data_IF_655882670843
#
_entry.id   IF_655882670843
#
_cell.length_a   1.000
_cell.length_b   1.000
_cell.length_c   1.000
_cell.angle_alpha   90.00
_cell.angle_beta   90.00
_cell.angle_gamma   90.00
#
_symmetry.space_group_name_H-M   'P 1'
#
loop_
_entity.id
_entity.type
_entity.pdbx_description
1 polymer ?
#
# COMPACT_ATOMS: atom_id res chain seq x y z
N UNK A 1 27.41 16.30 14.88
CA UNK A 1 25.71 15.99 14.86
C UNK A 1 26.04 14.89 14.14
N UNK A 2 24.98 13.64 14.33
CA UNK A 2 25.39 12.38 13.59
C UNK A 2 23.89 12.50 12.70
N UNK A 3 24.29 12.40 11.43
CA UNK A 3 23.01 12.25 10.40
C UNK A 3 22.79 11.04 10.40
N UNK A 4 21.70 11.31 11.37
CA UNK A 4 20.81 10.18 11.34
C UNK A 4 19.76 9.80 10.08
N UNK A 5 20.47 8.82 9.56
CA UNK A 5 19.69 8.03 8.52
C UNK A 5 18.57 7.70 8.87
N UNK A 6 17.03 8.12 8.28
CA UNK A 6 15.56 8.40 8.36
C UNK A 6 15.52 6.78 7.37
N UNK A 7 15.59 5.67 7.92
CA UNK A 7 15.37 4.46 7.80
C UNK A 7 14.14 3.34 7.90
N UNK A 8 13.95 2.82 7.27
CA UNK A 8 12.88 1.22 7.86
C UNK A 8 13.13 0.71 9.15
N UNK A 9 11.97 0.40 9.98
CA UNK A 9 12.72 -0.46 10.95
C UNK A 9 12.17 -2.35 10.47
N UNK A 10 13.35 -2.76 10.50
CA UNK A 10 12.96 -4.42 10.05
C UNK A 10 14.20 -4.93 10.90
N UNK A 11 13.77 -6.22 11.14
CA UNK A 11 13.31 -7.41 10.18
C UNK A 11 11.79 -7.80 10.35
N UNK A 12 11.29 -7.57 11.72
CA UNK A 12 9.95 -8.34 11.91
C UNK A 12 9.38 -7.51 13.12
N UNK A 13 8.16 -8.12 13.56
CA UNK A 13 7.16 -7.25 14.36
C UNK A 13 8.39 -7.35 15.57
N UNK A 14 8.88 -8.20 16.10
CA UNK A 14 9.63 -8.18 17.78
C UNK A 14 10.39 -6.96 17.57
N UNK A 15 11.42 -6.89 16.31
CA UNK A 15 12.30 -5.72 16.59
C UNK A 15 11.27 -4.35 16.62
N UNK A 16 10.42 -4.20 15.95
CA UNK A 16 9.31 -3.04 16.13
C UNK A 16 9.06 -3.05 16.94
N UNK A 17 8.17 -3.83 17.84
CA UNK A 17 7.78 -3.75 18.89
C UNK A 17 8.73 -3.54 20.33
N UNK A 18 9.92 -4.15 20.14
CA UNK A 18 11.10 -3.25 21.25
C UNK A 18 11.82 -1.71 20.62
N UNK A 19 11.46 -1.29 19.37
CA UNK A 19 12.00 -0.34 18.94
C UNK A 19 10.84 1.08 19.51
N UNK A 20 9.86 0.72 19.84
CA UNK A 20 8.22 1.41 19.84
C UNK A 20 7.74 1.09 20.55
N UNK A 21 7.29 1.93 22.15
CA UNK A 21 6.35 1.60 22.79
C UNK A 21 4.83 1.35 22.17
N UNK A 22 4.50 2.15 21.15
CA UNK A 22 3.30 2.62 20.44
C UNK A 22 3.86 2.60 18.88
N UNK A 23 3.49 1.37 17.96
CA UNK A 23 4.37 1.41 16.41
C UNK A 23 3.53 1.94 15.80
N UNK A 24 1.98 1.45 15.92
CA UNK A 24 1.26 3.01 14.80
C UNK A 24 1.58 4.24 15.33
N UNK A 25 1.67 4.86 16.57
CA UNK A 25 1.64 6.39 16.92
C UNK A 25 3.21 7.21 16.37
N UNK A 26 4.07 6.01 16.20
CA UNK A 26 5.58 6.18 15.88
C UNK A 26 5.51 6.26 13.96
N UNK A 27 4.64 5.19 13.46
CA UNK A 27 4.40 5.69 11.92
C UNK A 27 3.34 7.35 11.86
N UNK A 28 2.68 7.24 12.66
CA UNK A 28 1.71 8.62 12.66
C UNK A 28 2.37 9.58 12.89
N UNK A 29 3.74 9.77 13.50
CA UNK A 29 4.71 10.90 13.88
C UNK A 29 5.77 11.07 13.51
N UNK A 30 5.72 10.12 12.08
CA UNK A 30 6.69 9.86 11.19
C UNK A 30 8.23 9.38 11.94
N UNK A 31 8.43 8.92 12.98
CA UNK A 31 9.61 8.54 13.21
C UNK A 31 11.02 7.78 12.40
N UNK A 32 9.57 7.03 12.20
CA UNK A 32 10.58 5.67 11.07
C UNK A 32 9.64 5.95 9.67
N UNK A 33 10.46 5.80 8.58
CA UNK A 33 9.73 5.69 7.51
C UNK A 33 8.81 4.66 7.19
N UNK A 34 8.83 3.12 7.62
CA UNK A 34 8.57 2.56 7.33
C UNK A 34 8.68 1.15 8.31
N UNK A 35 7.91 0.40 8.90
CA UNK A 35 8.00 -1.06 9.13
C UNK A 35 7.61 -2.44 7.86
N UNK A 36 9.03 -2.80 7.79
CA UNK A 36 9.40 -3.48 7.08
C UNK A 36 9.28 -5.11 7.65
N UNK A 37 8.08 -6.14 7.34
CA UNK A 37 8.41 -7.79 7.88
C UNK A 37 8.77 -8.54 6.55
N UNK A 38 9.74 -9.34 7.11
CA UNK A 38 10.53 -9.78 6.12
C UNK A 38 10.01 -10.68 6.39
N UNK A 39 9.96 -11.51 5.17
CA UNK A 39 8.85 -13.05 4.74
C UNK A 39 7.39 -13.27 5.73
N UNK A 40 6.94 -12.20 6.17
CA UNK A 40 5.72 -12.14 6.23
C UNK A 40 4.57 -13.79 5.88
N UNK A 41 4.71 -13.36 4.37
CA UNK A 41 4.10 -14.81 3.61
C UNK A 41 4.99 -15.40 2.74
N UNK A 42 4.45 -16.47 2.54
CA UNK A 42 5.46 -17.58 1.97
C UNK A 42 5.65 -17.49 0.21
N UNK A 43 6.99 -16.99 0.23
CA UNK A 43 7.64 -16.74 -1.24
C UNK A 43 7.02 -17.67 -2.61
N UNK A 44 7.21 -19.10 -1.97
CA UNK A 44 6.46 -19.69 -2.92
C UNK A 44 4.84 -20.15 -3.22
N UNK A 45 4.57 -19.37 -2.08
CA UNK A 45 2.47 -19.18 -2.64
C UNK A 45 2.76 -17.56 -3.57
N UNK A 46 3.54 -16.48 -3.17
CA UNK A 46 3.66 -15.85 -3.72
C UNK A 46 3.70 -16.07 -5.67
N UNK A 47 5.04 -17.24 -5.56
CA UNK A 47 5.15 -17.45 -7.28
C UNK A 47 3.77 -18.10 -8.11
N UNK A 48 3.30 -19.20 -6.91
CA UNK A 48 2.34 -19.88 -7.12
C UNK A 48 0.43 -18.77 -7.54
N UNK A 49 0.84 -18.05 -6.55
CA UNK A 49 -0.37 -16.74 -7.17
C UNK A 49 -0.25 -16.07 -8.20
N UNK A 50 1.08 -15.85 -8.36
CA UNK A 50 1.33 -14.96 -10.09
C UNK A 50 1.03 -15.91 -11.22
N UNK A 51 1.34 -17.30 -11.19
CA UNK A 51 1.02 -18.02 -11.92
C UNK A 51 -0.64 -18.36 -11.99
N UNK A 52 -1.19 -18.34 -10.94
CA UNK A 52 -2.58 -18.54 -10.92
C UNK A 52 -3.41 -17.28 -11.63
N UNK A 53 -2.62 -16.12 -11.19
CA UNK A 53 -3.10 -14.98 -12.02
C UNK A 53 -3.18 -14.94 -13.25
N UNK A 54 -1.57 -15.53 -14.28
CA UNK A 54 -1.61 -15.63 -15.31
C UNK A 54 -2.52 -16.53 -15.74
N UNK A 55 -2.83 -17.80 -15.57
CA UNK A 55 -3.55 -18.93 -15.84
C UNK A 55 -5.15 -18.32 -16.02
N UNK A 56 -5.86 -17.42 -14.66
CA UNK A 56 -7.45 -16.66 -14.97
C UNK A 56 -7.30 -15.60 -16.15
N UNK A 57 -5.94 -15.64 -16.82
CA UNK A 57 -6.12 -14.08 -17.49
C UNK A 57 -6.04 -13.04 -17.11
N UNK A 58 -5.51 -12.55 -15.60
CA UNK A 58 -5.69 -11.55 -15.00
C UNK A 58 -4.13 -10.76 -15.24
N UNK A 59 -3.39 -11.92 -15.54
CA UNK A 59 -2.23 -11.29 -15.90
C UNK A 59 -1.46 -11.51 -17.33
N UNK A 60 -0.99 -10.95 -17.87
CA UNK A 60 -0.67 -11.61 -19.35
C UNK A 60 1.05 -11.66 -19.21
N UNK A 61 1.94 -12.43 -20.16
CA UNK A 61 2.97 -12.27 -20.15
C UNK A 61 3.98 -11.02 -20.54
N UNK A 62 4.75 -11.01 -20.24
CA UNK A 62 5.74 -9.79 -20.30
C UNK A 62 6.35 -9.40 -21.51
N UNK A 63 6.63 -10.21 -22.61
CA UNK A 63 6.71 -10.04 -24.01
C UNK A 63 6.06 -9.22 -24.67
N UNK A 64 6.33 -7.86 -24.46
CA UNK A 64 5.55 -6.82 -25.44
C UNK A 64 6.43 -6.34 -26.59
N UNK A 65 5.43 -6.22 -28.00
CA UNK A 65 5.64 -5.20 -28.55
C UNK A 65 6.20 -3.75 -28.32
N UNK A 66 6.82 -2.72 -28.69
CA UNK A 66 6.87 -1.40 -28.32
C UNK A 66 5.77 -0.60 -28.64
N UNK A 67 4.79 -0.99 -28.96
CA UNK A 67 3.12 -0.78 -29.55
C UNK A 67 2.20 -0.70 -28.30
N UNK A 68 2.49 -1.94 -27.55
CA UNK A 68 1.47 -2.00 -26.78
C UNK A 68 1.93 -1.83 -25.17
N UNK A 69 0.90 -0.22 -24.85
CA UNK A 69 1.13 0.21 -23.75
C UNK A 69 0.01 -0.09 -23.02
N UNK A 70 0.10 -1.63 -22.23
CA UNK A 70 -0.74 -1.46 -20.89
C UNK A 70 -1.06 -0.76 -19.90
N UNK A 71 -2.32 -0.70 -19.95
CA UNK A 71 -2.57 -0.46 -18.66
C UNK A 71 -2.64 -1.10 -17.00
N UNK A 72 -1.95 -0.40 -16.22
CA UNK A 72 -2.36 -1.13 -14.81
C UNK A 72 -3.44 -1.47 -14.60
N UNK A 73 -2.63 -3.03 -14.08
CA UNK A 73 -4.19 -3.76 -13.58
C UNK A 73 -4.35 -4.07 -12.42
N UNK A 74 -5.51 -3.36 -11.81
CA UNK A 74 -6.31 -3.70 -10.70
C UNK A 74 -7.60 -4.91 -10.35
N UNK A 75 -6.87 -5.91 -9.81
CA UNK A 75 -8.00 -7.27 -8.99
C UNK A 75 -8.44 -6.74 -7.88
N UNK A 76 -9.57 -6.08 -7.83
CA UNK A 76 -10.48 -6.10 -6.38
C UNK A 76 -10.87 -4.41 -6.98
N UNK A 77 -11.53 -4.26 -5.53
CA UNK A 77 -12.12 -3.00 -5.46
C UNK A 77 -11.08 -1.77 -4.47
N UNK A 78 -11.40 -0.75 -5.42
CA UNK A 78 -10.82 0.31 -4.91
C UNK A 78 -11.28 1.91 -4.18
N UNK A 79 -11.23 2.08 -3.34
CA UNK A 79 -12.04 3.62 -3.13
C UNK A 79 -11.39 4.68 -4.17
N UNK A 80 -10.45 4.90 -3.97
CA UNK A 80 -9.98 5.77 -4.96
C UNK A 80 -10.31 5.86 -6.58
N UNK A 81 -10.52 4.27 -7.54
CA UNK A 81 -11.22 4.48 -8.62
C UNK A 81 -12.74 4.24 -8.13
N UNK A 82 -13.42 4.00 -7.61
CA UNK A 82 -14.97 3.89 -7.78
C UNK A 82 -15.70 4.29 -6.83
N UNK A 83 -14.91 4.99 -5.52
CA UNK A 83 -15.83 6.38 -4.58
C UNK A 83 -16.57 7.26 -4.91
N UNK A 84 -16.74 7.53 -6.37
CA UNK A 84 -17.41 8.50 -6.66
C UNK A 84 -19.12 7.90 -6.41
N UNK A 85 -19.30 7.10 -6.56
CA UNK A 85 -20.55 6.40 -6.54
C UNK A 85 -20.13 4.87 -5.68
N UNK A 86 -20.98 5.45 -4.52
CA UNK A 86 -21.11 4.65 -3.40
C UNK A 86 -22.14 3.49 -3.86
N UNK A 87 -22.86 3.40 -4.21
CA UNK A 87 -23.27 2.07 -4.56
C UNK A 87 -22.65 1.27 -5.20
N UNK A 88 -22.29 1.43 -6.45
CA UNK A 88 -20.90 0.82 -7.48
C UNK A 88 -19.83 0.12 -6.66
N UNK A 89 -19.56 1.24 -5.74
CA UNK A 89 -18.48 0.52 -4.84
C UNK A 89 -18.69 -0.52 -4.19
N UNK A 90 -19.91 -0.46 -3.24
CA UNK A 90 -20.15 -1.46 -2.25
C UNK A 90 -20.27 -2.65 -3.14
N UNK A 91 -21.25 -2.65 -4.31
CA UNK A 91 -21.65 -3.65 -5.12
C UNK A 91 -20.38 -4.79 -5.94
N UNK A 92 -19.56 -3.64 -5.60
CA UNK A 92 -17.98 -3.88 -6.46
C UNK A 92 -16.99 -4.55 -5.51
N UNK A 93 -16.84 -4.40 -4.35
CA UNK A 93 -16.48 -4.61 -3.18
C UNK A 93 -16.89 -6.05 -2.81
N UNK A 94 -18.60 -5.82 -2.41
CA UNK A 94 -18.98 -7.45 -2.30
C UNK A 94 -18.21 -8.52 -3.24
N UNK A 95 -18.47 -8.34 -4.90
CA UNK A 95 -17.99 -9.64 -5.85
C UNK A 95 -16.12 -9.56 -5.39
N UNK A 96 -15.40 -8.78 -5.00
CA UNK A 96 -14.36 -8.70 -4.90
C UNK A 96 -13.74 -9.31 -3.11
N UNK A 97 -14.42 -9.70 -2.31
CA UNK A 97 -14.94 -10.66 -1.07
C UNK A 97 -15.14 -11.90 -1.82
N UNK A 98 -16.09 -12.59 -2.93
CA UNK A 98 -16.19 -13.76 -3.87
C UNK A 98 -14.65 -13.90 -4.58
N UNK A 99 -14.18 -13.07 -4.90
CA UNK A 99 -13.19 -13.04 -6.06
C UNK A 99 -12.24 -13.75 -5.13
N UNK A 100 -12.15 -12.79 -3.95
CA UNK A 100 -10.76 -13.20 -3.31
C UNK A 100 -10.63 -14.22 -2.45
N UNK A 101 -11.92 -14.82 -1.94
CA UNK A 101 -12.15 -16.45 -1.44
C UNK A 101 -12.03 -17.38 -2.52
N UNK A 102 -11.97 -16.74 -4.04
CA UNK A 102 -11.74 -17.93 -4.86
C UNK A 102 -10.31 -18.01 -5.19
N UNK A 103 -9.92 -16.79 -5.15
CA UNK A 103 -8.31 -16.59 -5.60
C UNK A 103 -7.61 -17.24 -4.42
N UNK A 104 -7.52 -17.47 -3.56
CA UNK A 104 -6.63 -17.61 -2.47
C UNK A 104 -6.78 -18.89 -2.19
N UNK A 105 -7.69 -19.68 -2.58
CA UNK A 105 -8.09 -21.16 -1.84
C UNK A 105 -6.93 -22.08 -2.50
N UNK A 106 -6.66 -22.72 -1.40
CA UNK A 106 -5.29 -23.94 -1.00
C UNK A 106 -3.92 -22.73 -1.36
N UNK A 107 -4.22 -21.51 -0.63
CA UNK A 107 -2.83 -20.78 -0.42
C UNK A 107 -3.13 -20.32 0.91
N UNK A 108 -2.40 -20.38 1.83
CA UNK A 108 -2.59 -19.64 3.13
C UNK A 108 -2.90 -17.97 2.51
N UNK A 109 -3.80 -17.62 3.23
CA UNK A 109 -4.44 -16.26 2.67
C UNK A 109 -3.97 -15.06 3.04
N UNK A 110 -3.09 -14.45 2.09
CA UNK A 110 -2.14 -12.88 1.82
C UNK A 110 -2.78 -11.77 2.40
N UNK A 111 -4.20 -12.36 2.47
CA UNK A 111 -5.13 -11.06 3.33
C UNK A 111 -4.99 -11.38 4.24
N UNK A 112 -5.34 -12.24 5.31
CA UNK A 112 -4.92 -12.63 6.58
C UNK A 112 -3.55 -12.36 7.35
N UNK A 113 -2.64 -12.73 6.23
CA UNK A 113 -1.23 -12.42 6.16
C UNK A 113 -1.08 -10.99 7.19
N UNK A 114 -1.15 -10.01 6.20
CA UNK A 114 -1.52 -8.49 5.94
C UNK A 114 -2.42 -8.05 7.52
N UNK A 115 -3.30 -8.59 7.80
CA UNK A 115 -4.35 -8.76 9.07
C UNK A 115 -3.65 -8.84 10.45
N UNK A 116 -3.32 -9.97 10.15
CA UNK A 116 -2.68 -10.52 11.70
C UNK A 116 -1.26 -10.01 11.98
N UNK A 117 -0.32 -9.16 10.87
CA UNK A 117 0.73 -8.64 11.10
C UNK A 117 -0.06 -6.83 11.33
N UNK A 118 -0.72 -6.88 11.16
CA UNK A 118 -1.27 -5.21 11.74
C UNK A 118 -1.94 -5.38 13.19
N UNK A 119 -2.48 -6.62 13.42
CA UNK A 119 -3.08 -7.00 14.40
C UNK A 119 -1.96 -7.44 15.43
N UNK A 120 -0.87 -7.72 15.62
CA UNK A 120 0.44 -7.36 15.97
C UNK A 120 0.76 -6.72 16.64
N UNK A 121 1.28 -5.62 15.57
CA UNK A 121 1.45 -3.81 15.88
C UNK A 121 0.55 -3.05 16.74
N UNK A 122 -0.51 -3.35 16.74
CA UNK A 122 -1.51 -2.49 17.10
C UNK A 122 -2.22 -3.89 18.46
N UNK A 123 -2.10 -4.08 19.14
CA UNK A 123 -2.13 -4.83 20.71
C UNK A 123 -3.30 -3.93 21.15
N UNK A 124 -4.48 -4.60 21.81
CA UNK A 124 -6.07 -4.22 22.06
C UNK A 124 -6.87 -3.50 21.18
N UNK A 125 -5.95 -3.30 19.70
CA UNK A 125 -7.63 -2.99 18.84
C UNK A 125 -7.91 -4.52 18.16
N UNK A 126 -8.96 -4.06 17.80
CA UNK A 126 -9.72 -4.78 16.99
C UNK A 126 -9.41 -4.34 15.23
N UNK A 127 -8.67 -5.24 15.01
CA UNK A 127 -8.40 -5.46 13.34
C UNK A 127 -9.39 -6.26 12.24
N UNK A 128 -10.19 -4.82 11.48
CA UNK A 128 -10.95 -5.58 10.55
C UNK A 128 -11.52 -4.87 9.42
N UNK A 129 -11.92 -5.72 8.21
CA UNK A 129 -12.32 -5.06 7.26
C UNK A 129 -13.48 -3.60 7.71
N UNK A 130 -13.16 -2.19 7.19
CA UNK A 130 -14.11 -1.05 7.35
C UNK A 130 -15.84 -1.22 6.84
N UNK A 131 -16.23 -0.73 7.39
CA UNK A 131 -18.08 -1.02 7.07
C UNK A 131 -18.68 0.43 7.58
N UNK A 132 -19.71 0.50 6.58
CA UNK A 132 -20.89 1.69 6.86
C UNK A 132 -21.79 0.92 7.91
N UNK A 133 -22.29 2.27 8.98
CA UNK A 133 -23.29 1.76 9.66
C UNK A 133 -24.60 0.69 9.09
N UNK A 134 -24.98 0.75 7.85
CA UNK A 134 -25.56 -0.26 7.11
C UNK A 134 -25.46 -2.08 7.05
N UNK A 135 -24.12 -1.94 7.41
CA UNK A 135 -23.17 -3.03 7.51
C UNK A 135 -22.19 -3.49 6.25
N UNK A 136 -22.32 -2.63 5.45
CA UNK A 136 -22.25 -2.10 3.68
C UNK A 136 -20.46 -2.93 4.22
N UNK A 137 -19.52 -3.92 3.73
CA UNK A 137 -18.46 -4.13 3.86
C UNK A 137 -17.29 -3.04 2.61
N UNK A 138 -16.28 -2.60 2.87
CA UNK A 138 -15.33 -2.26 1.93
C UNK A 138 -14.58 -3.54 0.91
N UNK A 139 -13.85 -3.00 0.04
CA UNK A 139 -13.19 -4.16 -0.75
C UNK A 139 -12.00 -4.04 0.17
N UNK A 140 -11.35 -5.35 0.51
CA UNK A 140 -10.61 -5.90 1.87
C UNK A 140 -9.38 -5.74 0.96
N UNK A 141 -8.64 -5.52 0.30
CA UNK A 141 -7.66 -5.16 -0.56
C UNK A 141 -7.41 -4.85 -2.12
N UNK A 142 -6.56 -4.81 -2.61
CA UNK A 142 -6.84 -4.49 -4.17
C UNK A 142 -5.15 -5.26 -4.38
N UNK A 143 -5.55 -5.90 -5.71
CA UNK A 143 -4.27 -6.41 -6.08
C UNK A 143 -3.60 -5.26 -7.45
N UNK A 144 -2.47 -4.94 -7.61
CA UNK A 144 -1.74 -4.09 -8.95
C UNK A 144 -0.88 -4.74 -9.25
N UNK A 145 -1.02 -4.47 -10.44
CA UNK A 145 0.00 -5.26 -11.49
C UNK A 145 0.51 -4.01 -12.44
N UNK A 146 1.76 -3.79 -12.05
CA UNK A 146 2.25 -2.79 -12.96
C UNK A 146 3.05 -3.25 -13.97
N UNK A 147 3.21 -2.85 -15.32
CA UNK A 147 3.97 -3.06 -16.19
C UNK A 147 4.96 -1.93 -16.76
N UNK A 148 5.98 -2.12 -17.26
CA UNK A 148 7.31 -1.62 -17.66
C UNK A 148 6.98 0.07 -18.17
N UNK A 149 7.38 1.03 -17.72
CA UNK A 149 6.82 2.49 -18.00
C UNK A 149 5.97 2.72 -16.87
N UNK A 150 5.47 2.25 -16.45
CA UNK A 150 4.52 2.77 -15.42
C UNK A 150 4.64 3.19 -13.76
N UNK A 151 4.52 4.23 -13.51
CA UNK A 151 5.24 4.82 -12.07
C UNK A 151 3.95 5.44 -11.49
N UNK A 152 4.39 5.90 -10.41
CA UNK A 152 3.52 7.04 -9.58
C UNK A 152 4.40 8.00 -9.45
N UNK A 153 4.36 9.35 -9.83
CA UNK A 153 4.63 10.32 -9.26
C UNK A 153 4.22 10.66 -7.42
N UNK A 154 5.12 11.46 -7.19
CA UNK A 154 4.85 12.09 -6.03
C UNK A 154 3.84 12.32 -5.59
N UNK A 155 3.11 11.92 -5.03
CA UNK A 155 1.61 12.38 -3.90
C UNK A 155 1.63 11.79 -2.85
N UNK A 156 0.22 11.88 -2.26
CA UNK A 156 -0.33 11.04 -0.90
C UNK A 156 -1.29 10.43 -1.19
N UNK A 157 -1.65 9.33 -0.56
CA UNK A 157 -2.93 8.95 -0.41
C UNK A 157 -3.68 9.01 1.04
N UNK A 158 -4.86 9.39 0.87
CA UNK A 158 -5.46 10.40 1.83
C UNK A 158 -7.05 10.27 1.66
N UNK A 159 -8.16 9.72 2.00
CA UNK A 159 -9.48 9.55 1.86
C UNK A 159 -10.61 11.80 2.09
N UNK A 160 -9.70 11.77 2.63
CA UNK A 160 -10.44 13.58 2.95
C UNK A 160 -9.56 14.35 1.96
N UNK A 161 -8.07 14.22 2.17
CA UNK A 161 -7.04 14.92 1.71
C UNK A 161 -6.64 15.38 0.33
N UNK A 162 -6.81 14.28 -0.37
CA UNK A 162 -6.79 13.90 -1.65
C UNK A 162 -8.00 13.86 -2.12
N UNK A 163 -8.84 12.78 -1.74
CA UNK A 163 -9.91 12.60 -2.26
C UNK A 163 -11.97 13.19 -2.54
N UNK A 164 -11.73 14.09 -1.00
CA UNK A 164 -12.50 14.76 -0.41
C UNK A 164 -13.89 13.93 -0.26
N UNK A 165 -13.46 12.36 0.41
CA UNK A 165 -14.39 11.72 0.23
C UNK A 165 -15.29 11.42 1.55
N UNK A 166 -16.09 12.23 1.92
CA UNK A 166 -16.29 12.58 3.61
C UNK A 166 -17.88 11.87 3.37
N UNK A 167 -18.30 11.17 2.26
CA UNK A 167 -19.42 9.98 2.70
C UNK A 167 -19.29 8.92 2.95
N UNK A 168 -18.01 8.43 3.19
CA UNK A 168 -17.45 7.10 3.51
C UNK A 168 -17.14 7.30 5.17
N UNK A 169 -17.92 5.99 6.45
CA UNK A 169 -17.28 5.95 7.23
C UNK A 169 -15.87 6.27 7.60
N UNK A 170 -14.76 5.75 6.95
CA UNK A 170 -13.40 5.73 6.84
C UNK A 170 -12.85 7.25 7.22
N UNK A 171 -13.73 8.26 6.64
CA UNK A 171 -13.15 9.64 6.45
C UNK A 171 -12.94 10.00 8.33
N UNK A 172 -13.48 9.39 8.89
CA UNK A 172 -13.54 9.63 10.66
C UNK A 172 -11.96 9.55 11.07
N UNK A 173 -11.57 8.76 10.81
CA UNK A 173 -10.08 7.91 11.03
C UNK A 173 -9.10 9.21 11.19
N UNK A 174 -8.47 9.79 12.21
CA UNK A 174 -7.18 11.05 11.98
C UNK A 174 -6.12 10.21 11.52
N UNK A 175 -5.83 9.17 11.15
CA UNK A 175 -4.52 8.68 10.68
C UNK A 175 -4.70 7.65 9.41
N UNK A 176 -3.87 7.55 8.65
CA UNK A 176 -4.37 6.64 7.39
C UNK A 176 -3.03 6.32 7.37
N UNK A 177 -2.92 4.86 7.09
CA UNK A 177 -1.70 4.25 6.81
C UNK A 177 -2.02 3.35 5.02
N UNK A 178 -0.90 3.08 4.65
CA UNK A 178 -1.08 1.60 3.67
C UNK A 178 -0.24 0.51 4.11
N UNK A 179 -1.04 -0.93 4.35
CA UNK A 179 0.18 -2.10 4.57
C UNK A 179 0.09 -2.62 2.86
N UNK A 180 1.16 -2.82 2.15
CA UNK A 180 1.77 -3.46 1.14
C UNK A 180 2.77 -4.97 1.04
N UNK A 181 1.98 -5.92 0.27
CA UNK A 181 2.18 -6.97 0.86
C UNK A 181 3.53 -7.27 -0.98
N UNK A 182 4.12 -7.32 -0.78
CA UNK A 182 4.95 -7.82 -2.58
C UNK A 182 4.68 -9.43 -2.66
N UNK A 183 4.19 -9.55 -3.79
CA UNK A 183 4.01 -10.48 -4.40
C UNK A 183 5.18 -10.75 -5.74
N UNK A 184 5.31 -10.17 -6.17
CA UNK A 184 6.64 -10.06 -7.20
C UNK A 184 7.03 -8.84 -7.69
N UNK A 185 8.34 -8.60 -7.30
CA UNK A 185 9.18 -7.50 -7.63
C UNK A 185 9.10 -7.49 -9.57
N UNK A 186 9.40 -6.12 -10.43
CA UNK A 186 10.01 -5.81 -11.08
C UNK A 186 11.39 -6.83 -11.50
N UNK A 187 11.87 -6.42 -12.50
CA UNK A 187 13.35 -7.18 -12.83
C UNK A 187 14.18 -6.86 -12.03
N UNK A 188 14.95 -7.52 -11.79
CA UNK A 188 16.22 -7.10 -10.38
C UNK A 188 16.97 -6.54 -11.20
N UNK A 189 17.45 -6.21 -12.28
CA UNK A 189 18.63 -5.45 -13.06
C UNK A 189 18.77 -3.66 -13.08
N UNK A 190 16.80 -3.40 -12.94
CA UNK A 190 16.96 -1.83 -13.03
C UNK A 190 16.76 -1.05 -11.71
N UNK A 191 16.43 0.26 -11.82
CA UNK A 191 16.39 1.17 -10.40
C UNK A 191 14.68 0.52 -9.72
N UNK A 192 14.55 -0.43 -9.97
CA UNK A 192 13.51 -1.09 -9.07
C UNK A 192 12.31 -0.49 -8.82
N UNK A 193 11.74 -0.69 -9.15
CA UNK A 193 9.98 0.04 -8.91
C UNK A 193 9.57 0.26 -7.23
N UNK A 194 10.75 0.47 -6.49
CA UNK A 194 11.14 0.55 -5.08
C UNK A 194 10.19 1.64 -4.87
N UNK A 195 9.07 1.42 -3.71
CA UNK A 195 8.29 2.88 -2.68
C UNK A 195 9.88 3.79 -2.48
N UNK A 196 9.54 4.83 -2.95
CA UNK A 196 10.66 6.10 -2.35
C UNK A 196 9.39 6.66 -1.16
N UNK A 197 9.55 6.83 0.13
CA UNK A 197 9.06 7.53 1.30
C UNK A 197 9.79 8.88 1.65
N UNK A 198 9.02 10.04 1.34
CA UNK A 198 10.09 11.34 1.83
C UNK A 198 9.82 11.75 3.09
N UNK A 199 10.10 11.99 3.73
CA UNK A 199 10.45 12.89 5.60
C UNK A 199 9.62 14.19 5.44
N UNK A 200 8.28 14.45 4.64
CA UNK A 200 7.68 15.47 4.37
C UNK A 200 6.04 14.96 4.57
N UNK A 201 5.34 15.24 5.49
CA UNK A 201 4.23 15.22 4.91
C UNK A 201 3.79 15.88 4.70
N UNK A 202 2.49 16.19 3.72
CA UNK A 202 1.46 16.80 3.31
C UNK A 202 1.11 18.16 4.26
N UNK A 203 1.20 18.92 3.56
CA UNK A 203 0.57 20.39 3.86
C UNK A 203 -0.34 21.10 2.63
N UNK A 204 -0.87 22.15 2.65
CA UNK A 204 -1.61 22.90 1.62
C UNK A 204 -0.03 23.81 0.43
N UNK A 205 0.82 24.20 1.51
CA UNK A 205 2.09 24.50 0.66
C UNK A 205 2.47 23.70 0.23
N UNK A 206 2.59 22.14 0.19
CA UNK A 206 3.58 21.06 -0.74
C UNK A 206 2.40 20.60 -2.12
N UNK A 207 1.04 21.18 -1.56
CA UNK A 207 0.41 20.67 -3.01
C UNK A 207 0.40 21.28 -4.29
N UNK A 208 1.30 22.57 -4.66
CA UNK A 208 1.48 23.33 -5.69
C UNK A 208 2.71 22.29 -6.42
N UNK A 209 3.89 22.14 -5.44
CA UNK A 209 4.79 21.20 -6.04
C UNK A 209 4.88 19.70 -6.64
N UNK A 210 3.72 19.41 -5.83
CA UNK A 210 3.03 17.95 -6.81
C UNK A 210 2.49 18.30 -7.83
N UNK A 211 1.45 19.61 -8.11
CA UNK A 211 0.53 19.50 -9.24
C UNK A 211 1.34 19.62 -10.13
N UNK A 212 2.43 20.63 -10.43
CA UNK A 212 2.98 21.18 -11.00
C UNK A 212 4.67 20.04 -11.09
N UNK A 213 4.61 19.08 -10.71
CA UNK A 213 6.01 17.73 -10.84
C UNK A 213 6.93 18.59 -10.69
N UNK A 214 6.77 19.29 -9.71
CA UNK A 214 8.42 20.09 -9.21
C UNK A 214 8.48 19.62 -8.00
N UNK A 215 8.01 18.54 -7.06
CA UNK A 215 8.36 18.37 -5.55
C UNK A 215 9.86 17.66 -5.42
N UNK A 216 10.01 17.01 -6.41
CA UNK A 216 11.33 16.38 -6.77
C UNK A 216 12.75 17.75 -6.71
N UNK A 217 12.72 18.89 -6.93
CA UNK A 217 13.63 19.71 -6.89
C UNK A 217 13.00 20.58 -5.46
N UNK A 218 12.20 20.77 -5.05
CA UNK A 218 11.52 21.33 -3.87
C UNK A 218 12.30 19.90 -2.46
N UNK A 219 12.11 19.12 -3.05
CA UNK A 219 12.63 17.99 -1.79
C UNK A 219 14.65 18.13 -1.64
N UNK A 220 15.08 18.36 -3.12
CA UNK A 220 16.59 18.68 -3.17
C UNK A 220 16.66 19.71 -2.69
N UNK A 221 16.18 21.23 -2.38
CA UNK A 221 16.54 22.59 -2.30
C UNK A 221 16.41 22.16 -0.88
N UNK A 222 15.23 21.52 -0.21
CA UNK A 222 14.89 21.52 1.19
C UNK A 222 15.38 20.54 1.77
N UNK A 223 16.38 19.99 1.47
CA UNK A 223 17.41 18.84 1.68
C UNK A 223 15.88 17.66 2.61
N UNK A 224 15.01 17.05 1.99
CA UNK A 224 14.42 16.56 2.72
C UNK A 224 14.85 14.95 2.24
N UNK A 225 14.70 14.36 3.48
CA UNK A 225 15.27 13.05 2.90
C UNK A 225 14.36 12.09 2.65
N UNK A 226 15.15 11.06 2.40
CA UNK A 226 13.42 9.79 2.01
C UNK A 226 14.72 8.81 2.30
N UNK A 227 13.62 7.49 1.61
CA UNK A 227 13.70 6.14 2.47
C UNK A 227 13.33 5.40 1.39
N UNK A 228 14.25 4.54 0.57
CA UNK A 228 13.80 3.85 -0.50
C UNK A 228 13.50 1.87 -0.04
N UNK A 229 12.28 1.73 0.21
CA UNK A 229 11.55 0.59 1.07
C UNK A 229 11.76 -0.91 -0.44
N UNK A 230 12.88 -1.27 -0.01
CA UNK A 230 13.24 -2.66 -0.89
C UNK A 230 12.83 -4.04 -0.13
N UNK A 231 11.80 -4.28 -1.19
CA UNK A 231 11.12 -5.61 -0.63
C UNK A 231 11.90 -7.16 -1.32
N UNK A 232 11.38 -8.15 -1.14
CA UNK A 232 11.45 -9.08 -1.69
C UNK A 232 10.01 -9.85 -1.66
N UNK A 233 9.81 -10.60 -2.57
CA UNK A 233 7.95 -11.56 -2.41
C UNK A 233 8.46 -12.09 -1.26
N UNK A 234 7.08 -11.83 -0.87
CA UNK A 234 6.63 -11.94 0.90
C UNK A 234 6.38 -11.35 1.51
N UNK A 235 7.24 -9.81 1.40
CA UNK A 235 8.11 -8.80 2.32
C UNK A 235 5.96 -8.16 2.79
N UNK A 236 6.23 -7.48 3.39
CA UNK A 236 5.51 -6.86 3.88
C UNK A 236 5.58 -5.57 4.89
N UNK A 237 5.02 -4.29 4.16
CA UNK A 237 5.36 -2.95 5.09
C UNK A 237 4.31 -2.37 5.05
N UNK A 238 4.50 -1.41 6.03
CA UNK A 238 3.42 -0.51 6.60
C UNK A 238 4.10 0.96 6.77
N UNK A 239 3.00 2.17 6.54
CA UNK A 239 3.45 3.31 6.10
C UNK A 239 2.40 4.16 6.74
N UNK A 240 3.09 5.44 6.86
CA UNK A 240 2.23 6.66 6.78
C UNK A 240 1.85 7.17 5.09
N UNK A 241 0.94 7.20 5.08
CA UNK A 241 0.32 7.90 3.50
C UNK A 241 -0.12 9.44 3.02
N UNK A 242 0.24 9.80 4.06
CA UNK A 242 0.28 11.57 4.23
C UNK A 242 1.71 11.84 3.79
N UNK A 243 2.65 10.73 4.60
CA UNK A 243 3.87 11.26 3.91
C UNK A 243 3.80 11.51 2.12
N UNK A 244 4.69 12.66 1.72
CA UNK A 244 4.55 12.43 0.32
C UNK A 244 6.00 10.82 -0.46
N UNK A 245 4.98 10.39 -1.25
CA UNK A 245 5.55 8.96 -1.45
C UNK A 245 5.54 8.85 -3.41
N UNK A 246 6.58 8.18 -3.66
CA UNK A 246 6.47 7.69 -5.08
C UNK A 246 6.63 6.48 -5.42
N UNK A 247 6.79 6.03 -7.07
CA UNK A 247 7.00 4.45 -7.09
C UNK A 247 7.62 4.92 -8.71
N UNK A 248 9.00 4.76 -8.45
CA UNK A 248 9.56 5.06 -9.91
C UNK A 248 9.12 4.06 -10.72
N UNK A 249 9.29 4.73 -12.29
CA UNK A 249 9.16 4.13 -13.26
C UNK A 249 9.72 2.61 -12.90
N UNK A 250 8.45 1.32 -13.52
CA UNK A 250 8.92 0.06 -13.76
C UNK A 250 10.04 -0.13 -14.97
N UNK A 251 10.90 -0.59 -14.65
CA UNK A 251 12.01 -1.41 -16.12
C UNK A 251 11.97 -2.48 -15.99
N UNK A 252 11.70 -3.31 -17.71
CA UNK A 252 11.87 -4.46 -17.47
C UNK A 252 10.79 -5.01 -17.85
N UNK A 253 10.63 -6.84 -17.76
CA UNK A 253 10.05 -7.41 -18.66
C UNK A 253 9.09 -8.16 -17.37
N UNK A 254 9.39 -8.20 -16.37
CA UNK A 254 8.72 -8.69 -14.99
C UNK A 254 8.20 -7.38 -14.68
N UNK A 255 6.36 -7.49 -14.47
CA UNK A 255 5.72 -6.87 -14.17
C UNK A 255 5.92 -6.51 -12.04
N UNK A 256 6.03 -5.69 -11.41
CA UNK A 256 5.92 -5.43 -9.94
C UNK A 256 4.20 -5.81 -9.57
N UNK A 257 3.87 -6.65 -8.81
CA UNK A 257 2.57 -7.12 -8.57
C UNK A 257 2.68 -7.02 -6.57
N UNK A 258 1.76 -6.60 -6.06
CA UNK A 258 1.31 -5.69 -4.83
C UNK A 258 -0.02 -6.07 -4.36
N UNK A 259 -0.19 -6.73 -3.53
CA UNK A 259 -1.22 -6.85 -2.62
C UNK A 259 -1.52 -5.36 -1.69
N UNK A 260 -2.32 -4.49 -1.96
CA UNK A 260 -2.60 -3.40 -0.96
C UNK A 260 -3.88 -3.27 -0.37
N UNK A 261 -3.68 -2.53 1.06
CA UNK A 261 -4.61 -2.21 2.14
C UNK A 261 -4.78 -0.57 2.24
N UNK A 262 -5.86 0.16 2.44
CA UNK A 262 -5.05 0.95 3.57
C UNK A 262 -5.94 1.12 4.92
N UNK A 263 -5.83 1.52 5.37
CA UNK A 263 -5.40 1.68 7.41
C UNK A 263 -5.83 2.74 7.51
N UNK A 264 -6.97 3.05 8.70
CA UNK A 264 -7.58 3.50 9.34
C UNK A 264 -7.38 3.84 10.88
N UNK A 265 -6.81 4.61 11.26
CA UNK A 265 -6.69 4.43 12.71
C UNK A 265 -6.80 5.58 13.45
N UNK A 266 -7.53 5.78 14.80
CA UNK A 266 -7.31 6.87 15.56
C UNK A 266 -7.06 6.49 16.70
N UNK A 267 -6.69 7.32 18.10
CA UNK A 267 -5.97 6.89 19.38
C UNK A 267 -7.14 6.23 20.02
N UNK A 268 -7.86 7.62 20.17
CA UNK A 268 -9.48 6.96 21.01
C UNK A 268 -10.46 5.98 20.44
N UNK A 269 -9.92 5.12 19.36
CA UNK A 269 -10.90 3.98 18.40
C UNK A 269 -10.16 2.86 19.17
N UNK A 270 -11.17 1.61 19.69
CA UNK A 270 -10.87 0.54 19.48
C UNK A 270 -10.50 -0.05 18.17
N UNK A 271 -11.01 0.37 17.44
CA UNK A 271 -10.66 -0.48 15.81
C UNK A 271 -9.59 -0.01 14.85
N UNK A 272 -9.26 -1.04 14.31
CA UNK A 272 -8.49 -0.82 13.16
C UNK A 272 -9.64 -0.93 11.85
N UNK A 273 -9.44 0.02 11.17
CA UNK A 273 -10.43 -0.34 9.96
C UNK A 273 -9.59 -0.47 8.86
N UNK A 274 -9.29 -1.65 7.95
CA UNK A 274 -9.37 -2.22 6.82
C UNK A 274 -9.86 -1.89 5.54
N UNK A 275 -9.27 -1.09 4.46
CA UNK A 275 -10.27 -1.15 2.97
C UNK A 275 -9.14 -0.98 2.07
N UNK A 276 -9.85 -0.83 0.85
CA UNK A 276 -8.56 -0.57 -0.58
C UNK A 276 -9.88 -0.10 -1.63
#
# INVERSE_FOLDING_TARGET
MKNSHWNATEPDIKTIKSSFDNPINALAQTETPAFIIRHAYNPNHCAELIERFKHFGFMKDAHRSEADKRPRIDIGTSLGNLGSNPEKFFKHAKSTHLLFKFLFDGFDNPLHCIYQNLSELCPGKNVRTARENDGSKYGPAIIRIHYDGQRYKPHIDHVVLRESRTKFSVHRFKHQFAGVLCLQNADASGPGAQSRLHQCLWTPKIQPYIETETFSDYAKENRIKNCQVKLSPGDLYFFNTQLIHEVPAIVGNQPRVVMAVFIGSSPEDDEIAVWA
#
